data_IF_341065883989
#
_entry.id   IF_341065883989
#
_cell.length_a   1.000
_cell.length_b   1.000
_cell.length_c   1.000
_cell.angle_alpha   90.00
_cell.angle_beta   90.00
_cell.angle_gamma   90.00
#
_symmetry.space_group_name_H-M   'P 1'
#
loop_
_entity.id
_entity.type
_entity.pdbx_description
1 polymer ?
#
# COMPACT_ATOMS: atom_id res chain seq x y z
N UNK A 1 12.17 -14.52 -8.74
CA UNK A 1 11.44 -14.20 -10.22
C UNK A 1 10.10 -13.89 -10.20
N UNK A 2 9.51 -13.34 -9.99
CA UNK A 2 8.68 -11.85 -10.03
C UNK A 2 7.74 -12.16 -11.23
N UNK A 3 7.02 -10.65 -10.84
CA UNK A 3 5.85 -11.01 -11.85
C UNK A 3 6.14 -11.08 -13.08
N UNK A 4 4.65 -11.47 -13.99
CA UNK A 4 4.96 -11.75 -15.58
C UNK A 4 5.41 -10.70 -16.39
N UNK A 5 5.48 -9.71 -15.93
CA UNK A 5 6.46 -8.74 -16.29
C UNK A 5 7.97 -8.76 -16.19
N UNK A 6 8.28 -9.28 -15.11
CA UNK A 6 9.53 -9.50 -15.00
C UNK A 6 10.13 -10.76 -15.41
N UNK A 7 9.63 -11.81 -16.09
CA UNK A 7 9.92 -12.80 -16.58
C UNK A 7 9.67 -12.48 -18.34
N UNK A 8 8.62 -11.71 -18.62
CA UNK A 8 9.19 -11.01 -19.86
C UNK A 8 10.13 -10.31 -20.06
N UNK A 9 10.17 -9.41 -19.58
CA UNK A 9 11.86 -8.69 -19.46
C UNK A 9 13.37 -9.77 -19.41
N UNK A 10 12.97 -10.69 -18.49
CA UNK A 10 14.18 -11.85 -18.12
C UNK A 10 14.04 -12.52 -19.71
N UNK A 11 13.15 -12.70 -20.41
CA UNK A 11 13.01 -13.57 -21.60
C UNK A 11 13.15 -12.52 -22.82
N UNK A 12 13.05 -11.49 -22.55
CA UNK A 12 13.60 -10.16 -23.23
C UNK A 12 15.38 -9.86 -23.33
N UNK A 13 15.86 -10.15 -22.32
CA UNK A 13 17.06 -9.79 -22.35
C UNK A 13 17.49 -10.99 -22.94
N UNK A 14 17.11 -12.34 -22.73
CA UNK A 14 17.52 -13.41 -23.07
C UNK A 14 17.80 -13.13 -24.89
N UNK A 15 16.41 -12.74 -25.42
CA UNK A 15 16.40 -12.29 -26.76
C UNK A 15 17.08 -11.33 -27.24
N UNK A 16 17.43 -10.39 -26.61
CA UNK A 16 18.48 -9.68 -26.91
C UNK A 16 20.19 -9.67 -26.99
N UNK A 17 20.41 -10.65 -26.47
CA UNK A 17 21.52 -11.47 -26.10
C UNK A 17 21.90 -11.15 -25.06
N UNK A 18 21.51 -9.99 -24.25
CA UNK A 18 22.00 -9.33 -23.32
C UNK A 18 22.31 -10.53 -21.66
N UNK A 19 21.51 -11.51 -21.68
CA UNK A 19 21.50 -12.54 -20.78
C UNK A 19 21.85 -13.65 -21.77
N UNK A 20 22.98 -14.63 -21.13
CA UNK A 20 23.06 -16.11 -22.15
C UNK A 20 22.19 -16.86 -21.62
N UNK A 21 21.69 -17.96 -22.46
CA UNK A 21 20.43 -18.56 -22.58
C UNK A 21 20.54 -19.81 -21.42
N UNK A 22 22.12 -20.18 -21.11
CA UNK A 22 22.20 -21.39 -20.26
C UNK A 22 22.59 -20.53 -18.63
N UNK A 23 22.58 -19.73 -18.56
CA UNK A 23 22.34 -18.03 -17.21
C UNK A 23 21.48 -18.21 -17.23
N UNK A 24 20.32 -18.01 -17.78
CA UNK A 24 18.92 -17.76 -17.89
C UNK A 24 18.37 -19.11 -17.49
N UNK A 25 18.57 -19.99 -18.13
CA UNK A 25 18.23 -21.74 -17.17
C UNK A 25 18.37 -21.75 -15.96
N UNK A 26 19.77 -21.73 -15.59
CA UNK A 26 19.72 -21.94 -14.54
C UNK A 26 19.03 -21.17 -13.09
N UNK A 27 18.99 -20.03 -13.80
CA UNK A 27 18.28 -18.97 -12.61
C UNK A 27 16.80 -19.48 -12.98
N UNK A 28 16.29 -19.73 -13.47
CA UNK A 28 14.82 -20.17 -13.91
C UNK A 28 15.03 -21.41 -13.21
N UNK A 29 15.93 -22.39 -12.98
CA UNK A 29 15.47 -23.42 -12.27
C UNK A 29 15.47 -23.65 -11.00
N UNK A 30 16.71 -22.62 -10.50
CA UNK A 30 16.89 -22.50 -9.38
C UNK A 30 15.62 -21.58 -8.47
N UNK A 31 15.02 -20.60 -9.61
CA UNK A 31 13.39 -20.34 -8.82
C UNK A 31 12.64 -21.39 -8.64
N UNK A 32 12.75 -21.78 -9.69
CA UNK A 32 11.78 -22.93 -9.78
C UNK A 32 11.63 -24.12 -8.84
N UNK A 33 12.98 -24.31 -8.24
CA UNK A 33 13.40 -25.33 -7.68
C UNK A 33 13.20 -24.78 -5.90
N UNK A 34 13.36 -23.26 -5.76
CA UNK A 34 13.24 -22.68 -4.47
C UNK A 34 12.04 -22.92 -4.05
N UNK A 35 11.53 -23.28 -2.85
CA UNK A 35 10.28 -23.82 -1.75
C UNK A 35 9.85 -21.73 -2.15
N UNK A 36 8.40 -22.26 -2.23
CA UNK A 36 7.33 -20.91 -2.10
C UNK A 36 7.43 -20.38 -0.96
N UNK A 37 7.32 -21.04 -0.03
CA UNK A 37 7.61 -20.62 1.55
C UNK A 37 8.35 -21.08 2.23
N UNK A 38 8.73 -19.67 3.91
CA UNK A 38 9.59 -20.78 4.59
C UNK A 38 8.99 -20.92 5.58
N UNK A 39 9.16 -21.60 6.34
CA UNK A 39 8.35 -22.56 7.17
C UNK A 39 9.11 -22.12 8.81
N UNK A 40 8.71 -20.66 9.47
CA UNK A 40 9.39 -20.31 10.67
C UNK A 40 8.71 -21.02 12.18
N UNK A 41 7.88 -21.87 11.79
CA UNK A 41 7.37 -22.73 13.22
C UNK A 41 6.17 -21.68 13.32
N UNK A 42 6.33 -20.60 13.84
CA UNK A 42 4.87 -19.62 14.14
C UNK A 42 4.53 -19.15 12.51
N UNK A 43 4.70 -19.17 11.54
CA UNK A 43 4.00 -18.72 10.35
C UNK A 43 5.18 -19.54 9.42
N UNK A 44 4.73 -19.04 7.99
CA UNK A 44 5.01 -19.58 7.06
C UNK A 44 5.06 -18.05 5.64
N UNK A 45 6.33 -17.81 5.56
CA UNK A 45 6.79 -16.27 4.62
C UNK A 45 6.20 -16.95 3.55
N UNK A 46 5.65 -16.43 2.75
CA UNK A 46 5.29 -16.23 1.05
C UNK A 46 5.81 -15.74 -0.15
N UNK A 47 7.21 -16.67 0.18
CA UNK A 47 8.05 -15.87 -1.27
C UNK A 47 7.63 -15.62 -2.76
N UNK A 48 6.81 -16.64 -2.90
CA UNK A 48 6.02 -16.01 -3.92
C UNK A 48 4.94 -15.32 -4.53
N UNK A 49 4.72 -14.17 -3.51
CA UNK A 49 3.90 -13.36 -3.53
C UNK A 49 3.98 -12.64 -4.36
N UNK A 50 4.98 -11.71 -4.53
CA UNK A 50 5.43 -10.72 -5.47
C UNK A 50 5.29 -11.17 -7.02
N UNK A 51 5.41 -12.49 -7.32
CA UNK A 51 5.00 -13.58 -8.59
C UNK A 51 3.92 -13.20 -8.91
N UNK A 52 3.24 -13.24 -7.79
CA UNK A 52 1.30 -13.63 -7.95
C UNK A 52 0.57 -12.30 -7.77
N UNK A 53 1.05 -11.08 -7.17
CA UNK A 53 0.39 -9.92 -6.67
C UNK A 53 1.27 -8.58 -7.37
N UNK A 54 2.32 -8.82 -7.41
CA UNK A 54 3.39 -7.73 -8.00
C UNK A 54 4.30 -6.90 -7.12
N UNK A 55 3.66 -7.51 -6.02
CA UNK A 55 4.24 -6.85 -4.59
C UNK A 55 4.56 -7.96 -3.55
N UNK A 56 5.86 -7.48 -2.96
CA UNK A 56 6.49 -8.77 -1.34
C UNK A 56 5.16 -8.99 -0.50
N UNK A 57 5.19 -10.16 -0.04
CA UNK A 57 4.80 -10.40 1.30
C UNK A 57 4.89 -9.10 2.22
N UNK A 58 3.84 -8.51 2.71
CA UNK A 58 3.29 -7.59 4.09
C UNK A 58 3.30 -8.35 5.14
N UNK A 59 4.02 -7.88 6.42
CA UNK A 59 3.50 -7.98 7.81
C UNK A 59 2.91 -7.37 8.21
N UNK A 60 1.62 -7.67 8.85
CA UNK A 60 0.53 -7.05 9.31
C UNK A 60 1.41 -7.43 11.04
N UNK A 61 1.57 -6.41 11.37
CA UNK A 61 1.68 -6.20 12.40
C UNK A 61 1.23 -6.13 14.27
N UNK A 62 0.00 -6.11 14.13
CA UNK A 62 -1.15 -5.91 14.59
C UNK A 62 -1.09 -7.51 15.29
N UNK A 63 -1.24 -7.85 16.55
CA UNK A 63 -1.10 -8.99 17.43
C UNK A 63 -0.50 -9.99 17.51
N UNK A 64 1.06 -9.31 16.30
CA UNK A 64 2.37 -9.99 16.48
C UNK A 64 3.24 -9.54 17.74
N UNK A 65 4.27 -10.46 18.16
CA UNK A 65 4.79 -9.99 19.37
C UNK A 65 6.31 -9.27 18.32
N UNK A 66 6.54 -7.98 19.03
CA UNK A 66 8.36 -7.03 18.22
C UNK A 66 9.27 -8.59 17.70
N UNK A 67 9.24 -9.68 18.35
CA UNK A 67 10.42 -10.71 18.06
C UNK A 67 10.15 -11.87 16.80
N UNK A 68 8.25 -11.87 16.82
CA UNK A 68 8.47 -12.60 15.54
C UNK A 68 8.00 -11.74 14.49
N UNK A 69 7.95 -9.98 14.49
CA UNK A 69 8.10 -9.53 13.44
C UNK A 69 9.65 -9.25 12.69
N UNK A 70 10.10 -9.24 13.75
CA UNK A 70 11.66 -9.22 13.41
C UNK A 70 12.28 -10.46 12.83
N UNK A 71 11.59 -11.26 13.17
CA UNK A 71 11.99 -13.00 12.30
C UNK A 71 11.62 -13.15 10.92
N UNK A 72 10.38 -12.65 10.40
CA UNK A 72 9.81 -12.88 9.80
C UNK A 72 10.31 -11.65 8.82
N UNK A 73 10.53 -10.39 8.98
CA UNK A 73 11.59 -9.14 8.45
C UNK A 73 12.94 -9.83 7.83
N UNK A 74 13.42 -10.55 8.77
CA UNK A 74 14.95 -10.96 8.61
C UNK A 74 14.56 -11.83 7.26
N UNK A 75 14.16 -12.66 7.33
CA UNK A 75 13.27 -14.15 6.75
C UNK A 75 13.03 -13.60 5.25
N UNK A 76 12.68 -12.31 4.59
CA UNK A 76 11.57 -11.73 3.42
C UNK A 76 12.95 -10.44 3.60
N UNK A 77 13.66 -10.29 3.80
CA UNK A 77 14.78 -9.40 3.44
C UNK A 77 16.23 -10.46 2.84
N UNK A 78 16.25 -11.65 3.55
CA UNK A 78 17.16 -12.41 2.97
C UNK A 78 17.01 -12.87 1.58
N UNK A 79 15.85 -12.90 1.29
CA UNK A 79 15.49 -13.49 -0.13
C UNK A 79 15.20 -12.04 -1.18
N UNK A 80 16.24 -11.19 -0.84
CA UNK A 80 16.34 -9.89 -1.69
C UNK A 80 14.99 -9.14 -2.08
N UNK A 81 13.92 -9.44 -0.98
CA UNK A 81 12.17 -8.41 -0.86
C UNK A 81 12.57 -7.52 -0.08
N UNK A 82 11.75 -6.63 -0.51
CA UNK A 82 11.27 -5.03 0.19
C UNK A 82 10.60 -5.76 1.24
N UNK A 83 10.73 -5.36 2.46
CA UNK A 83 10.33 -5.09 3.40
C UNK A 83 9.06 -4.08 3.88
N UNK A 84 7.94 -4.37 3.96
CA UNK A 84 6.66 -3.55 4.77
C UNK A 84 6.42 -4.21 5.66
N UNK A 85 6.21 -3.85 6.51
CA UNK A 85 5.39 -4.12 7.86
C UNK A 85 4.26 -2.95 7.93
N UNK A 86 2.95 -3.00 8.61
CA UNK A 86 1.74 -1.95 8.12
C UNK A 86 1.48 -2.61 9.95
N UNK A 87 0.70 -1.41 10.69
CA UNK A 87 0.50 -1.29 12.52
C UNK A 87 1.79 -1.72 13.01
N UNK A 88 2.53 -1.34 12.38
CA UNK A 88 4.01 -1.56 13.19
C UNK A 88 3.92 -0.46 15.06
N UNK A 89 4.77 -0.82 15.84
CA UNK A 89 5.01 0.10 16.86
C UNK A 89 6.91 0.24 17.15
N UNK A 90 6.44 1.22 17.71
CA UNK A 90 8.18 1.75 17.90
C UNK A 90 9.12 0.41 18.32
N UNK A 91 8.93 -0.39 19.63
CA UNK A 91 9.21 -1.30 20.28
C UNK A 91 9.13 -3.14 18.89
N UNK A 92 8.45 -3.08 17.63
CA UNK A 92 8.77 -3.92 16.96
C UNK A 92 9.71 -2.62 16.04
N UNK A 93 9.95 -1.94 15.46
CA UNK A 93 11.02 -1.03 14.87
C UNK A 93 12.31 -1.69 15.71
N UNK A 94 12.34 -1.50 16.92
CA UNK A 94 13.62 -1.63 17.59
C UNK A 94 14.04 -3.13 17.85
N UNK A 95 12.94 -3.95 17.01
CA UNK A 95 13.63 -5.21 17.08
C UNK A 95 14.23 -5.31 15.32
N UNK A 96 13.23 -5.07 15.01
CA UNK A 96 13.34 -4.94 13.12
C UNK A 96 14.78 -4.74 12.71
N UNK A 97 15.32 -3.37 13.01
CA UNK A 97 16.50 -2.67 13.42
C UNK A 97 17.62 -3.69 13.84
N UNK A 98 17.57 -4.46 14.52
CA UNK A 98 18.81 -5.42 14.86
C UNK A 98 18.92 -6.72 13.97
N UNK A 99 17.43 -6.69 13.45
CA UNK A 99 17.88 -7.70 12.15
C UNK A 99 18.05 -6.84 11.00
N UNK A 100 17.25 -5.85 10.23
CA UNK A 100 17.46 -4.93 9.17
C UNK A 100 17.97 -3.72 9.67
N UNK A 101 19.50 -3.59 9.78
CA UNK A 101 19.48 -2.21 10.09
C UNK A 101 19.62 -0.66 9.29
N UNK A 102 18.98 -0.72 7.84
CA UNK A 102 18.88 -0.13 6.98
C UNK A 102 17.22 -0.09 6.95
N UNK A 103 16.40 -0.19 7.51
CA UNK A 103 15.02 -0.35 7.89
C UNK A 103 14.50 0.93 8.43
N UNK A 104 13.55 1.68 7.92
CA UNK A 104 13.08 2.74 8.28
C UNK A 104 11.65 2.67 8.82
N UNK A 105 11.49 3.48 10.15
CA UNK A 105 10.21 3.63 10.88
C UNK A 105 9.40 4.77 10.58
N UNK A 106 8.70 5.16 10.07
CA UNK A 106 7.42 5.76 9.71
C UNK A 106 6.48 5.89 10.74
N UNK A 107 6.20 6.55 11.95
CA UNK A 107 5.68 6.56 12.84
C UNK A 107 4.32 6.80 13.53
N UNK A 108 4.33 8.07 12.19
CA UNK A 108 3.05 8.93 11.64
C UNK A 108 1.93 7.80 11.18
N UNK A 109 2.71 6.66 10.18
CA UNK A 109 1.73 5.89 9.38
C UNK A 109 1.98 4.18 9.80
N UNK A 110 2.53 4.38 11.41
CA UNK A 110 2.97 3.07 12.16
C UNK A 110 3.56 1.86 10.97
N UNK A 111 4.29 2.42 9.73
CA UNK A 111 5.12 1.17 9.05
C UNK A 111 6.32 1.27 9.03
N UNK A 112 7.33 -0.23 9.05
CA UNK A 112 8.46 -0.37 8.79
C UNK A 112 8.89 -0.62 7.35
N UNK A 113 10.00 0.06 6.95
CA UNK A 113 9.93 0.05 5.23
C UNK A 113 11.31 -0.04 5.19
N UNK A 114 12.30 -1.46 4.26
CA UNK A 114 13.52 -1.45 3.86
C UNK A 114 13.37 -1.59 2.74
N UNK A 115 13.53 -0.71 1.38
CA UNK A 115 13.43 -1.06 -0.12
C UNK A 115 14.90 -1.92 -0.50
N UNK A 116 14.27 -2.67 -0.84
CA UNK A 116 15.39 -3.84 -1.48
C UNK A 116 15.50 -3.71 -3.32
N UNK A 117 14.48 -3.64 -3.55
CA UNK A 117 14.02 -3.47 -5.51
C UNK A 117 13.55 -2.34 -5.91
N UNK A 118 13.64 -2.17 -6.98
CA UNK A 118 13.58 -1.12 -7.85
C UNK A 118 11.84 -1.57 -8.58
N UNK A 119 10.96 -0.78 -8.59
CA UNK A 119 9.18 -1.03 -8.80
C UNK A 119 9.26 -0.19 -9.85
N UNK A 120 8.65 -0.87 -10.71
CA UNK A 120 8.15 0.08 -11.72
C UNK A 120 7.26 1.15 -11.34
N UNK A 121 7.46 1.70 -12.43
CA UNK A 121 6.61 3.22 -11.83
C UNK A 121 5.22 3.47 -12.69
N UNK A 122 4.58 3.53 -11.87
CA UNK A 122 2.89 4.13 -11.99
C UNK A 122 3.17 5.18 -13.09
N UNK A 123 1.59 5.13 -13.88
CA UNK A 123 1.56 5.79 -15.30
C UNK A 123 1.07 7.46 -14.95
N UNK A 124 0.83 7.46 -13.95
CA UNK A 124 -0.25 8.63 -13.37
C UNK A 124 0.20 9.20 -12.02
N UNK A 125 -0.48 10.22 -11.15
CA UNK A 125 -0.01 10.43 -9.98
C UNK A 125 -1.63 9.69 -8.98
N UNK A 126 -0.93 9.11 -7.87
CA UNK A 126 -2.48 8.69 -6.79
C UNK A 126 -2.27 10.04 -5.75
N UNK A 127 -3.39 10.72 -6.01
CA UNK A 127 -3.83 11.58 -4.98
C UNK A 127 -4.26 10.44 -3.29
N UNK A 128 -3.74 11.15 -2.25
CA UNK A 128 -4.59 10.78 -0.81
C UNK A 128 -5.14 11.93 -0.53
N UNK A 129 -6.45 11.95 -0.14
CA UNK A 129 -7.22 13.05 0.08
C UNK A 129 -7.49 12.77 1.75
N UNK A 130 -7.30 13.47 3.07
CA UNK A 130 -7.54 13.23 4.15
C UNK A 130 -8.73 13.84 4.76
N UNK A 131 -9.65 14.16 5.30
CA UNK A 131 -10.82 14.63 5.70
C UNK A 131 -10.34 15.45 6.96
N UNK A 132 -9.89 14.91 7.95
CA UNK A 132 -9.05 15.95 9.01
C UNK A 132 -7.85 15.10 9.57
N UNK A 133 -7.27 16.46 10.51
CA UNK A 133 -5.99 15.80 11.04
C UNK A 133 -5.48 14.77 11.85
N UNK A 134 -6.77 14.02 12.16
CA UNK A 134 -6.99 12.63 12.92
C UNK A 134 -7.00 11.46 11.84
N UNK A 135 -7.22 11.68 10.70
CA UNK A 135 -7.22 10.62 9.57
C UNK A 135 -6.13 10.59 9.01
N UNK A 136 -4.82 11.69 9.81
CA UNK A 136 -3.54 11.35 8.67
C UNK A 136 -3.15 10.35 8.68
N UNK A 137 -2.89 9.31 10.23
CA UNK A 137 -2.16 8.33 10.56
C UNK A 137 -2.87 7.00 9.12
N UNK A 138 -4.16 7.15 8.87
CA UNK A 138 -4.60 5.97 7.81
C UNK A 138 -4.29 6.32 6.75
N UNK A 139 -3.91 7.91 6.66
CA UNK A 139 -3.95 8.49 4.96
C UNK A 139 -2.69 8.61 4.63
N UNK A 140 -1.67 9.09 5.71
CA UNK A 140 0.17 8.43 5.52
C UNK A 140 0.26 6.67 5.06
N UNK A 141 -0.14 5.79 6.28
CA UNK A 141 -0.19 4.16 5.17
C UNK A 141 -0.50 4.13 4.04
N UNK A 142 -1.76 4.65 3.39
CA UNK A 142 -1.42 4.62 2.32
C UNK A 142 -0.92 5.61 1.00
N UNK A 143 -0.28 6.60 1.24
CA UNK A 143 0.61 7.39 1.02
C UNK A 143 1.98 6.66 0.83
N UNK A 144 2.82 6.61 1.94
CA UNK A 144 3.96 5.25 1.98
C UNK A 144 3.79 4.11 1.31
N UNK A 145 2.71 3.64 1.58
CA UNK A 145 2.70 2.13 0.90
C UNK A 145 2.45 2.28 -0.63
N UNK A 146 1.48 3.54 -1.31
CA UNK A 146 1.62 3.73 -2.76
C UNK A 146 2.85 4.20 -3.49
N UNK A 147 3.33 5.50 -2.13
CA UNK A 147 5.28 5.39 -2.69
C UNK A 147 5.86 4.08 -2.98
N UNK A 148 6.14 2.93 -1.91
CA UNK A 148 6.60 1.96 -1.54
C UNK A 148 6.59 1.13 -2.79
N UNK A 149 5.25 0.88 -3.62
CA UNK A 149 4.92 0.31 -4.57
C UNK A 149 5.19 1.09 -5.96
N UNK A 150 5.79 1.87 -5.94
CA UNK A 150 6.20 2.78 -7.22
C UNK A 150 5.31 3.90 -7.64
N UNK A 151 4.47 4.55 -7.38
CA UNK A 151 3.66 5.48 -7.64
C UNK A 151 4.33 6.88 -7.02
N UNK A 152 3.91 7.91 -8.21
CA UNK A 152 3.96 8.93 -7.65
C UNK A 152 2.79 9.43 -6.54
N UNK A 153 2.67 10.22 -5.37
CA UNK A 153 1.72 10.59 -4.57
C UNK A 153 1.58 11.97 -4.29
N UNK A 154 0.29 12.83 -4.03
CA UNK A 154 0.13 13.89 -3.77
C UNK A 154 -0.59 13.63 -2.58
N UNK A 155 -0.46 14.33 -1.38
CA UNK A 155 -1.22 14.58 -0.32
C UNK A 155 -2.10 15.83 -0.19
N UNK A 156 -3.19 15.49 0.17
CA UNK A 156 -4.30 16.63 0.20
C UNK A 156 -4.81 16.30 1.59
N UNK A 157 -4.45 17.03 2.67
CA UNK A 157 -4.88 16.73 3.93
C UNK A 157 -5.41 18.06 4.52
N UNK A 158 -6.46 17.69 5.46
CA UNK A 158 -7.40 18.72 6.37
C UNK A 158 -8.56 19.70 5.38
N UNK A 159 -8.91 18.54 4.46
CA UNK A 159 -10.20 18.78 3.03
C UNK A 159 -11.08 18.89 3.30
N UNK A 160 -11.46 18.29 4.54
CA UNK A 160 -12.85 17.85 5.09
C UNK A 160 -14.40 18.59 4.60
N UNK A 161 -15.77 17.93 4.39
CA UNK A 161 -16.38 18.66 3.82
C UNK A 161 -17.15 19.61 4.86
N UNK A 162 -16.75 20.03 6.30
CA UNK A 162 -17.66 21.33 7.09
C UNK A 162 -16.28 22.42 6.32
N UNK A 163 -15.21 22.29 5.61
CA UNK A 163 -14.49 23.49 5.06
C UNK A 163 -14.45 22.83 3.46
N UNK A 164 -15.69 23.22 2.76
CA UNK A 164 -15.64 22.69 1.46
C UNK A 164 -14.96 22.98 0.53
N UNK A 165 -14.45 24.93 0.97
CA UNK A 165 -14.11 25.90 0.11
C UNK A 165 -12.60 25.40 0.59
N UNK A 166 -11.90 24.40 1.06
CA UNK A 166 -10.61 23.86 0.91
C UNK A 166 -10.19 23.05 -0.15
N UNK A 167 -11.18 22.21 0.02
CA UNK A 167 -11.45 20.96 -0.84
C UNK A 167 -11.41 21.67 -2.39
N UNK A 168 -12.16 22.60 -2.98
CA UNK A 168 -12.37 22.90 -4.24
C UNK A 168 -11.21 23.79 -4.67
N UNK A 169 -10.14 24.81 -3.64
CA UNK A 169 -9.20 24.67 -4.06
C UNK A 169 -8.51 24.10 -4.43
N UNK A 170 -8.39 22.72 -4.18
CA UNK A 170 -7.15 21.70 -4.66
C UNK A 170 -8.04 21.39 -6.14
N UNK A 171 -8.93 21.79 -6.42
CA UNK A 171 -10.07 20.96 -7.58
C UNK A 171 -8.63 20.53 -9.01
N UNK A 172 -7.93 21.26 -9.13
CA UNK A 172 -6.79 21.35 -10.34
C UNK A 172 -5.72 19.48 -10.03
N UNK A 173 -4.99 19.76 -8.52
CA UNK A 173 -4.60 18.17 -8.46
C UNK A 173 -6.15 17.07 -8.32
N UNK A 174 -6.65 17.50 -7.93
CA UNK A 174 -7.47 16.20 -7.99
C UNK A 174 -8.36 15.63 -9.35
N UNK A 175 -8.37 16.84 -10.19
CA UNK A 175 -8.29 16.54 -11.95
C UNK A 175 -7.11 15.71 -12.87
N UNK A 176 -6.42 16.30 -12.52
CA UNK A 176 -4.57 15.65 -12.66
C UNK A 176 -4.41 13.82 -11.94
N UNK A 177 -5.32 13.74 -10.97
CA UNK A 177 -4.74 12.67 -10.58
C UNK A 177 -5.62 11.65 -11.44
N UNK A 178 -4.57 10.08 -11.46
CA UNK A 178 -5.39 9.00 -12.02
C UNK A 178 -6.03 8.13 -11.60
N UNK A 179 -5.72 8.07 -10.00
CA UNK A 179 -6.67 7.48 -8.65
C UNK A 179 -6.37 8.18 -7.79
N UNK A 180 -7.73 8.64 -7.00
CA UNK A 180 -8.02 9.52 -5.89
C UNK A 180 -8.14 8.38 -4.31
N UNK A 181 -7.53 8.37 -3.54
CA UNK A 181 -7.21 7.67 -2.15
C UNK A 181 -8.07 9.11 -1.72
N UNK A 182 -9.71 8.59 -0.80
CA UNK A 182 -10.15 9.39 0.23
C UNK A 182 -10.60 8.90 1.58
N UNK A 183 -9.32 9.14 2.61
CA UNK A 183 -9.97 8.61 3.85
C UNK A 183 -10.32 10.03 4.70
N UNK A 184 -11.39 9.67 5.44
CA UNK A 184 -12.42 10.25 6.09
C UNK A 184 -13.34 9.34 7.04
N UNK A 185 -13.01 9.75 8.69
CA UNK A 185 -14.06 9.18 9.35
C UNK A 185 -15.58 9.51 9.47
N UNK A 186 -15.83 9.93 11.03
CA UNK A 186 -17.56 10.66 11.13
C UNK A 186 -18.77 10.10 10.58
N UNK A 187 -19.13 10.60 9.39
CA UNK A 187 -20.33 10.16 8.83
C UNK A 187 -19.36 9.76 7.56
N UNK A 188 -18.48 9.89 6.93
CA UNK A 188 -17.58 9.20 5.97
C UNK A 188 -18.21 10.35 4.46
N UNK A 189 -18.63 11.62 4.57
CA UNK A 189 -18.95 12.12 3.46
C UNK A 189 -18.18 12.56 2.31
N UNK A 190 -17.12 13.06 2.77
CA UNK A 190 -15.60 12.99 1.80
C UNK A 190 -15.52 12.69 0.07
N UNK A 191 -15.84 10.79 0.48
CA UNK A 191 -15.39 10.52 -0.94
C UNK A 191 -16.47 10.61 -2.00
N UNK A 192 -18.04 10.82 -1.52
CA UNK A 192 -18.79 11.14 -2.83
C UNK A 192 -18.69 12.16 -2.72
N UNK A 193 -18.32 13.69 -2.27
CA UNK A 193 -17.94 14.85 -2.43
C UNK A 193 -16.84 14.91 -3.60
N UNK A 194 -16.04 14.13 -3.59
CA UNK A 194 -14.70 13.47 -4.50
C UNK A 194 -15.14 13.27 -5.43
N UNK A 195 -15.69 12.51 -5.44
CA UNK A 195 -16.54 11.51 -6.73
C UNK A 195 -17.21 12.27 -7.65
N UNK A 196 -18.18 13.54 -7.12
CA UNK A 196 -19.00 14.42 -7.64
C UNK A 196 -18.18 15.50 -8.43
N UNK A 197 -16.84 15.58 -8.03
CA UNK A 197 -16.28 16.49 -8.95
C UNK A 197 -15.10 16.06 -10.38
N UNK A 198 -14.52 14.61 -10.07
CA UNK A 198 -13.85 13.65 -10.76
C UNK A 198 -14.45 12.68 -11.71
N UNK A 199 -13.76 12.45 -12.63
CA UNK A 199 -14.03 11.12 -13.65
C UNK A 199 -12.98 10.08 -13.50
N UNK A 200 -12.24 10.31 -12.31
CA UNK A 200 -11.42 8.87 -12.28
C UNK A 200 -11.98 8.26 -10.91
N UNK A 201 -11.23 6.95 -10.94
CA UNK A 201 -11.66 5.73 -9.93
C UNK A 201 -10.99 7.03 -8.44
N UNK A 202 -12.33 6.73 -7.31
CA UNK A 202 -12.36 7.00 -6.18
C UNK A 202 -12.15 5.87 -5.33
N UNK A 203 -11.03 5.46 -4.38
CA UNK A 203 -11.19 4.30 -3.46
C UNK A 203 -10.96 4.27 -2.12
N UNK A 204 -12.39 4.48 -1.54
CA UNK A 204 -12.39 5.05 -0.41
C UNK A 204 -12.42 4.28 0.85
N UNK A 205 -11.83 5.09 2.30
CA UNK A 205 -11.20 4.85 3.42
C UNK A 205 -11.92 5.39 4.54
N UNK A 206 -12.90 4.42 5.36
CA UNK A 206 -13.59 5.14 6.29
C UNK A 206 -12.14 4.41 7.37
N UNK A 207 -12.19 5.57 8.39
CA UNK A 207 -11.67 5.35 9.85
C UNK A 207 -12.15 5.18 10.71
N UNK A 208 -11.68 4.87 11.90
CA UNK A 208 -12.39 4.58 13.22
C UNK A 208 -12.36 5.80 13.63
N UNK A 209 -12.38 6.71 13.45
CA UNK A 209 -12.14 8.22 13.97
C UNK A 209 -13.52 9.02 14.06
N UNK A 210 -14.31 9.01 15.52
CA UNK A 210 -15.26 9.60 15.28
C UNK A 210 -15.56 9.31 16.47
N UNK A 211 -16.92 9.66 17.07
CA UNK A 211 -17.52 9.54 18.26
C UNK A 211 -19.07 9.33 18.41
N UNK A 212 -19.70 9.14 19.74
CA UNK A 212 -21.14 9.05 19.75
C UNK A 212 -21.76 7.89 18.69
N UNK A 213 -22.75 7.73 17.45
CA UNK A 213 -22.86 6.69 16.67
C UNK A 213 -22.29 6.63 15.55
N UNK A 214 -20.57 6.93 15.82
CA UNK A 214 -19.63 6.29 14.46
C UNK A 214 -19.46 5.10 14.95
N UNK A 215 -19.45 4.32 16.14
CA UNK A 215 -19.66 2.73 16.11
C UNK A 215 -17.79 1.97 15.94
N UNK A 216 -17.32 3.27 16.25
CA UNK A 216 -15.60 2.66 15.48
C UNK A 216 -15.88 2.74 14.28
N UNK A 217 -16.30 3.64 13.56
CA UNK A 217 -16.03 4.03 11.59
C UNK A 217 -17.11 2.91 11.01
N UNK A 218 -18.07 2.05 11.70
CA UNK A 218 -19.13 2.27 10.97
C UNK A 218 -20.17 2.73 10.26
N UNK A 219 -20.06 4.02 10.80
CA UNK A 219 -21.17 4.93 10.32
C UNK A 219 -20.41 5.56 9.13
N UNK A 220 -19.24 5.88 8.65
CA UNK A 220 -18.49 6.33 7.45
C UNK A 220 -18.69 5.05 6.74
N UNK A 221 -18.28 3.52 7.18
CA UNK A 221 -18.34 2.42 6.32
C UNK A 221 -19.64 2.71 5.31
N UNK A 222 -20.71 2.79 6.15
CA UNK A 222 -22.09 2.67 5.63
C UNK A 222 -22.58 3.71 4.82
N UNK A 223 -22.28 5.12 4.92
CA UNK A 223 -22.44 6.36 4.69
C UNK A 223 -21.31 6.23 3.23
N UNK A 224 -20.01 5.98 3.11
CA UNK A 224 -19.36 5.77 2.06
C UNK A 224 -20.07 4.40 0.78
N UNK A 225 -20.23 3.32 1.59
CA UNK A 225 -20.93 1.79 0.74
C UNK A 225 -22.23 2.36 0.29
N UNK A 226 -22.89 3.36 0.79
CA UNK A 226 -24.14 4.27 -0.25
C UNK A 226 -23.81 5.67 -0.79
N UNK A 227 -22.97 5.60 -1.26
CA UNK A 227 -22.49 6.47 -1.74
C UNK A 227 -23.57 6.62 -3.40
N UNK A 228 -24.07 7.61 -3.64
CA UNK A 228 -24.60 7.88 -5.14
C UNK A 228 -23.58 8.34 -6.06
N UNK A 229 -23.34 8.41 -5.73
CA UNK A 229 -21.56 9.30 -6.80
C UNK A 229 -21.24 7.73 -7.28
N UNK A 230 -20.77 7.99 -8.49
CA UNK A 230 -20.62 6.58 -9.48
C UNK A 230 -18.72 6.76 -9.23
N UNK A 231 -18.07 5.59 -9.29
CA UNK A 231 -16.27 5.55 -9.38
C UNK A 231 -16.15 5.03 -7.93
N UNK A 232 -17.05 5.44 -6.99
CA UNK A 232 -16.47 4.71 -5.11
C UNK A 232 -16.20 3.90 -4.96
N UNK A 233 -14.87 2.97 -4.94
CA UNK A 233 -15.11 1.46 -3.95
C UNK A 233 -14.79 2.06 -2.76
N UNK A 234 -15.26 1.24 -1.92
CA UNK A 234 -14.88 1.02 -0.18
C UNK A 234 -14.20 0.10 0.24
N UNK A 235 -12.66 0.37 0.57
CA UNK A 235 -12.13 -0.46 1.65
C UNK A 235 -12.52 -0.56 2.91
N UNK A 236 -12.07 -1.62 3.75
CA UNK A 236 -12.12 -1.57 5.18
C UNK A 236 -11.93 -0.40 6.02
N UNK A 237 -12.44 -0.53 7.44
CA UNK A 237 -12.07 0.51 8.30
C UNK A 237 -10.65 0.44 8.49
N UNK A 238 -10.07 1.80 8.58
CA UNK A 238 -8.77 1.84 8.81
C UNK A 238 -7.71 1.37 7.61
N UNK A 239 -8.29 0.69 6.75
CA UNK A 239 -7.35 -0.04 5.70
C UNK A 239 -6.95 0.82 4.56
N UNK A 240 -5.45 1.74 5.48
CA UNK A 240 -4.87 2.42 4.31
C UNK A 240 -4.15 1.52 3.29
N UNK A 241 -2.99 0.58 3.71
CA UNK A 241 -3.16 -0.49 2.61
C UNK A 241 -3.33 -1.23 1.65
N UNK A 242 -4.56 -1.40 2.06
CA UNK A 242 -5.56 -1.90 0.87
C UNK A 242 -5.93 -1.12 -0.30
N UNK A 243 -6.39 0.08 0.20
CA UNK A 243 -6.45 1.14 -0.41
C UNK A 243 -5.41 0.96 -1.62
N UNK A 244 -4.04 1.92 -0.92
CA UNK A 244 -3.27 2.04 -1.11
C UNK A 244 -2.53 0.99 -2.71
N UNK A 245 -2.77 -0.61 -2.37
CA UNK A 245 -2.87 -1.64 -3.13
C UNK A 245 -3.31 -1.59 -3.92
N UNK A 246 -4.76 -1.19 -4.29
CA UNK A 246 -5.98 -1.18 -5.22
C UNK A 246 -5.31 0.28 -5.73
N UNK A 247 -4.84 1.05 -5.71
CA UNK A 247 -4.67 2.09 -6.36
C UNK A 247 -3.40 2.13 -7.00
N UNK A 248 -2.55 1.04 -6.54
CA UNK A 248 -1.02 1.32 -7.15
C UNK A 248 -1.35 -0.23 -8.73
N UNK A 249 -2.22 -1.02 -8.36
CA UNK A 249 -2.39 -1.85 -9.51
C UNK A 249 -3.98 -1.12 -10.39
N UNK A 250 -4.53 -0.44 -10.47
CA UNK A 250 -5.35 1.20 -11.42
C UNK A 250 -3.79 1.65 -11.90
N UNK A 251 -3.21 2.22 -10.94
CA UNK A 251 -2.36 3.12 -11.66
C UNK A 251 -0.70 1.99 -12.44
N UNK A 252 -0.81 1.32 -12.38
CA UNK A 252 0.28 0.25 -13.19
C UNK A 252 -0.57 -0.42 -14.25
N UNK A 253 -2.02 -0.59 -14.45
CA UNK A 253 -2.65 -0.75 -15.70
C UNK A 253 -2.53 0.44 -16.66
#
# INVERSE_FOLDING_TARGET
MTSNKQLQDFLDRVARGELDPNTAREQLLDTLRAKPYEDLGFARVDHHRSVRNGFPEVILGLGKTPAQIAALAKAIVARGSTLLVTRATEASYEAVRVEVPGATYYGDAALIVFRQQDVSIGKGTIVVAAAGTSDLSVAEEAARTAELMGNEVTRLYDVGVAGLHRLLGERARLEAARVIIVVAGMEGALPSVVAGLVDVPVIAVPTSIGYGASFGGIAALLGMLNSCASGVSVVNIDNGFGAAAMASLINHL
#
